data_IF_221043955164
#
_entry.id   IF_221043955164
#
_cell.length_a   1.000
_cell.length_b   1.000
_cell.length_c   1.000
_cell.angle_alpha   90.00
_cell.angle_beta   90.00
_cell.angle_gamma   90.00
#
_symmetry.space_group_name_H-M   'P 1'
#
loop_
_entity.id
_entity.type
_entity.pdbx_description
1 polymer ?
#
# COMPACT_ATOMS: atom_id res chain seq x y z
N UNK A 1 -15.70 -3.19 -20.83
CA UNK A 1 -15.83 -2.03 -19.68
C UNK A 1 -14.29 -1.75 -19.43
N UNK A 2 -13.65 -2.50 -18.96
CA UNK A 2 -12.36 -2.25 -18.44
C UNK A 2 -11.38 -1.76 -19.77
N UNK A 3 -11.65 -2.85 -20.44
CA UNK A 3 -11.07 -2.63 -22.15
C UNK A 3 -11.09 -1.39 -22.48
N UNK A 4 -12.54 -0.67 -22.57
CA UNK A 4 -13.02 0.03 -23.15
C UNK A 4 -12.62 1.09 -22.68
N UNK A 5 -12.34 1.31 -21.28
CA UNK A 5 -12.25 2.36 -20.84
C UNK A 5 -10.63 2.52 -20.84
N UNK A 6 -9.78 1.70 -21.07
CA UNK A 6 -8.25 2.03 -21.95
C UNK A 6 -8.41 2.49 -23.26
N UNK A 7 -8.84 1.69 -23.65
CA UNK A 7 -8.73 2.43 -25.25
C UNK A 7 -9.25 3.45 -25.29
N UNK A 8 -10.33 3.83 -24.67
CA UNK A 8 -10.65 5.34 -25.08
C UNK A 8 -9.49 6.50 -24.29
N UNK A 9 -9.32 6.02 -23.01
CA UNK A 9 -8.17 6.57 -22.40
C UNK A 9 -6.59 6.91 -23.12
N UNK A 10 -6.62 5.78 -24.02
CA UNK A 10 -5.42 5.74 -24.81
C UNK A 10 -5.73 6.93 -25.85
N UNK A 11 -6.92 6.34 -26.51
CA UNK A 11 -6.76 7.04 -27.69
C UNK A 11 -7.58 8.10 -27.96
N UNK A 12 -8.53 8.85 -27.23
CA UNK A 12 -8.62 10.35 -26.63
C UNK A 12 -8.24 11.57 -25.59
N UNK A 13 -7.68 10.91 -24.41
CA UNK A 13 -7.20 11.51 -23.53
C UNK A 13 -6.21 11.22 -22.93
N UNK A 14 -5.25 10.21 -23.54
CA UNK A 14 -3.39 10.54 -23.29
C UNK A 14 -3.12 11.49 -23.23
N UNK A 15 -2.89 11.89 -21.68
CA UNK A 15 -2.04 13.59 -21.98
C UNK A 15 -0.82 13.59 -20.06
N UNK A 16 -0.16 13.87 -19.89
CA UNK A 16 0.62 14.40 -18.86
C UNK A 16 -0.51 15.40 -17.82
N UNK A 17 -0.82 14.63 -16.90
CA UNK A 17 -1.25 15.03 -15.49
C UNK A 17 -1.14 16.35 -14.99
N UNK A 18 -1.60 17.14 -14.46
CA UNK A 18 -0.99 18.60 -13.65
C UNK A 18 -0.39 19.44 -14.68
N UNK A 19 -0.23 19.07 -15.26
CA UNK A 19 1.35 19.37 -16.56
C UNK A 19 0.45 20.43 -17.62
N UNK A 20 -1.08 21.17 -17.85
CA UNK A 20 -1.07 22.31 -19.21
C UNK A 20 -2.58 22.18 -19.09
N UNK A 21 -3.23 23.57 -19.73
CA UNK A 21 -3.93 24.13 -19.84
C UNK A 21 -4.41 23.86 -21.21
N UNK A 22 -4.27 22.17 -21.50
CA UNK A 22 -4.95 22.18 -23.01
C UNK A 22 -5.80 20.91 -22.77
N UNK A 23 -7.10 20.99 -23.57
CA UNK A 23 -8.32 19.80 -23.20
C UNK A 23 -8.27 18.42 -22.89
N UNK A 24 -7.01 17.96 -23.20
CA UNK A 24 -6.71 16.76 -23.06
C UNK A 24 -6.04 16.46 -22.04
N UNK A 25 -5.20 17.24 -21.12
CA UNK A 25 -4.32 16.98 -19.91
C UNK A 25 -5.79 17.54 -18.98
N UNK A 26 -6.34 17.95 -19.10
CA UNK A 26 -7.65 18.66 -18.21
C UNK A 26 -8.57 17.10 -17.69
N UNK A 27 -8.53 16.43 -18.76
CA UNK A 27 -9.37 15.00 -19.27
C UNK A 27 -9.09 14.16 -17.91
N UNK A 28 -7.28 13.75 -18.29
CA UNK A 28 -6.19 13.06 -18.13
C UNK A 28 -6.37 13.02 -16.37
N UNK A 29 -6.74 14.47 -16.23
CA UNK A 29 -6.44 14.70 -14.78
C UNK A 29 -7.71 15.11 -13.78
N UNK A 30 -8.80 14.98 -14.47
CA UNK A 30 -10.23 14.78 -14.44
C UNK A 30 -10.63 12.99 -13.89
N UNK A 31 -9.94 12.01 -15.05
CA UNK A 31 -9.77 10.97 -14.97
C UNK A 31 -9.15 10.20 -13.91
N UNK A 32 -8.15 10.57 -13.70
CA UNK A 32 -7.05 10.47 -12.51
C UNK A 32 -7.40 10.93 -11.01
N UNK A 33 -7.96 12.03 -11.09
CA UNK A 33 -8.87 12.11 -9.60
C UNK A 33 -10.06 11.33 -9.47
N UNK A 34 -10.68 11.31 -9.95
CA UNK A 34 -12.02 10.45 -10.23
C UNK A 34 -11.99 9.16 -9.93
N UNK A 35 -10.38 8.27 -10.28
CA UNK A 35 -10.10 6.93 -10.02
C UNK A 35 -9.80 7.30 -9.07
N UNK A 36 -8.99 7.98 -8.14
CA UNK A 36 -8.48 8.27 -7.10
C UNK A 36 -10.10 8.51 -5.73
N UNK A 37 -10.57 9.00 -5.96
CA UNK A 37 -11.80 9.13 -5.75
C UNK A 37 -12.62 7.70 -5.54
N UNK A 38 -12.59 7.21 -6.60
CA UNK A 38 -13.59 5.98 -7.01
C UNK A 38 -12.72 4.67 -5.72
N UNK A 39 -11.32 4.57 -5.89
CA UNK A 39 -10.51 4.03 -4.81
C UNK A 39 -10.54 4.06 -3.81
N UNK A 40 -10.74 5.69 -2.88
CA UNK A 40 -11.18 5.83 -1.82
C UNK A 40 -12.42 5.35 -1.60
N UNK A 41 -13.00 5.40 -2.03
CA UNK A 41 -14.69 5.04 -1.66
C UNK A 41 -14.49 3.68 -1.78
N UNK A 42 -14.30 2.58 -2.28
CA UNK A 42 -13.90 1.25 -2.45
C UNK A 42 -13.29 1.02 -1.40
N UNK A 43 -12.08 1.09 -0.63
CA UNK A 43 -11.37 0.99 0.40
C UNK A 43 -11.94 1.67 1.84
N UNK A 44 -13.08 2.84 1.64
CA UNK A 44 -13.49 3.13 3.03
C UNK A 44 -12.51 4.69 3.27
N UNK A 45 -12.13 4.70 2.63
CA UNK A 45 -11.07 5.84 3.23
C UNK A 45 -11.59 7.18 3.31
N UNK A 46 -11.19 8.17 4.12
CA UNK A 46 -11.96 9.54 4.67
C UNK A 46 -11.78 10.46 3.43
N UNK A 47 -11.14 10.08 1.95
CA UNK A 47 -11.04 10.98 1.00
C UNK A 47 -9.43 10.68 0.23
N UNK A 48 -9.12 11.31 -1.03
CA UNK A 48 -8.28 10.87 -1.71
C UNK A 48 -6.53 11.46 -1.21
N UNK A 49 -6.54 12.52 -0.16
CA UNK A 49 -4.84 13.15 0.17
C UNK A 49 -4.29 11.91 0.42
N UNK A 50 -4.32 10.62 1.71
CA UNK A 50 -3.45 9.95 2.03
C UNK A 50 -3.44 8.71 1.09
N UNK A 51 -4.25 8.76 -0.05
CA UNK A 51 -4.05 7.83 -1.33
C UNK A 51 -2.97 8.01 -2.26
N UNK A 52 -2.14 6.83 -2.25
CA UNK A 52 -1.16 6.95 -3.45
C UNK A 52 -1.28 5.43 -4.04
N UNK A 53 -1.43 5.72 -5.42
CA UNK A 53 -1.08 4.80 -5.99
C UNK A 53 0.18 4.45 -6.24
N UNK A 54 0.35 2.68 -6.34
CA UNK A 54 1.85 2.46 -6.41
C UNK A 54 1.70 1.45 -7.83
N UNK A 55 2.99 1.11 -8.64
CA UNK A 55 3.25 0.10 -9.68
C UNK A 55 2.69 -1.77 -8.87
N UNK A 56 2.02 -1.62 -7.88
CA UNK A 56 1.46 -2.60 -6.98
C UNK A 56 1.74 -2.59 -5.78
N UNK A 57 1.32 -3.84 -5.10
CA UNK A 57 1.34 -3.94 -3.52
C UNK A 57 2.51 -4.22 -3.56
N UNK A 58 3.63 -4.76 -3.53
CA UNK A 58 4.84 -4.94 -3.27
C UNK A 58 5.66 -3.16 -3.16
N UNK A 59 5.65 -2.60 -4.19
CA UNK A 59 6.08 -1.56 -4.32
C UNK A 59 5.73 -0.70 -3.44
N UNK A 60 4.42 -0.77 -3.13
CA UNK A 60 3.45 0.19 -2.34
C UNK A 60 4.12 -0.56 -0.57
N UNK A 61 4.07 -1.87 -0.52
CA UNK A 61 4.91 -2.14 1.21
C UNK A 61 6.45 -1.48 0.87
N UNK A 62 7.28 -1.72 0.32
CA UNK A 62 8.78 -0.91 0.44
C UNK A 62 8.54 0.14 0.54
N UNK A 63 7.95 1.01 -0.13
CA UNK A 63 7.90 2.13 0.08
C UNK A 63 6.97 2.88 1.32
N UNK A 64 6.56 2.24 2.25
CA UNK A 64 6.10 2.23 3.12
C UNK A 64 6.75 1.68 4.09
N UNK A 65 7.44 0.52 4.37
CA UNK A 65 8.26 0.11 5.05
C UNK A 65 9.86 1.14 5.20
N UNK A 66 9.92 1.44 3.67
CA UNK A 66 11.36 2.55 3.77
C UNK A 66 11.45 4.12 4.46
N UNK A 67 9.82 4.21 3.63
CA UNK A 67 9.56 5.92 4.92
C UNK A 67 9.47 5.59 6.38
N UNK A 68 8.75 4.62 7.03
CA UNK A 68 8.90 4.48 8.34
C UNK A 68 10.12 4.49 8.88
N UNK A 69 11.01 3.65 8.38
CA UNK A 69 12.32 3.43 8.79
C UNK A 69 13.74 5.05 8.13
N UNK A 70 13.20 5.59 7.08
CA UNK A 70 13.69 6.76 7.02
C UNK A 70 13.10 8.08 7.50
N UNK A 71 12.26 7.84 8.87
CA UNK A 71 11.49 8.92 9.02
C UNK A 71 11.98 8.72 10.78
N UNK A 72 12.68 7.87 11.29
CA UNK A 72 12.68 7.08 12.10
C UNK A 72 11.54 6.38 13.09
N UNK A 73 11.06 5.65 12.74
CA UNK A 73 9.33 5.46 13.10
C UNK A 73 10.28 3.96 13.81
N UNK A 74 10.84 3.36 13.23
CA UNK A 74 11.37 1.60 13.73
C UNK A 74 12.79 1.62 14.27
N UNK A 75 12.56 3.04 15.17
CA UNK A 75 14.41 3.44 15.43
C UNK A 75 14.41 2.44 16.53
N UNK A 76 13.26 2.58 18.09
CA UNK A 76 12.70 2.11 19.52
C UNK A 76 12.32 0.87 19.35
N UNK A 77 11.41 0.82 18.08
CA UNK A 77 10.19 -0.50 17.98
C UNK A 77 11.13 -1.59 17.32
N UNK A 78 9.80 -2.14 17.24
CA UNK A 78 9.95 -3.84 16.43
C UNK A 78 8.89 -4.22 15.83
N UNK A 79 8.88 -4.78 14.25
CA UNK A 79 7.83 -4.96 13.81
C UNK A 79 7.44 -6.40 13.70
N UNK A 80 6.22 -6.58 13.94
CA UNK A 80 5.52 -8.55 13.54
C UNK A 80 5.23 -8.60 12.38
N UNK A 81 5.59 -9.66 11.65
CA UNK A 81 4.78 -10.10 10.57
C UNK A 81 4.27 -11.51 10.91
N UNK A 82 3.50 -11.97 10.62
CA UNK A 82 2.91 -13.24 10.49
C UNK A 82 3.56 -14.33 9.48
N UNK A 83 4.21 -15.87 10.06
CA UNK A 83 4.24 -17.16 9.36
C UNK A 83 3.05 -17.07 8.07
N UNK A 84 2.18 -16.48 7.65
CA UNK A 84 1.14 -16.75 6.90
C UNK A 84 1.42 -15.29 5.87
N UNK A 85 1.96 -13.92 6.08
CA UNK A 85 2.51 -13.06 5.48
C UNK A 85 3.60 -13.64 4.10
N UNK A 86 2.89 -12.95 2.58
CA UNK A 86 3.73 -13.19 1.40
C UNK A 86 4.65 -13.27 2.07
N UNK A 87 5.86 -13.17 0.68
CA UNK A 87 6.76 -12.19 0.74
C UNK A 87 7.40 -11.19 0.73
N UNK A 88 6.00 -10.45 -0.30
CA UNK A 88 6.20 -8.96 -0.42
C UNK A 88 5.56 -8.15 0.93
N UNK A 89 5.75 -8.72 1.83
CA UNK A 89 5.02 -8.13 2.93
C UNK A 89 6.04 -8.89 4.18
N UNK A 90 7.38 -9.39 4.11
CA UNK A 90 8.03 -9.97 5.10
C UNK A 90 9.39 -9.19 4.58
N UNK A 91 9.79 -8.84 3.03
CA UNK A 91 11.26 -8.48 2.94
C UNK A 91 11.25 -7.29 3.82
N UNK A 92 10.31 -6.23 2.77
CA UNK A 92 10.44 -4.72 3.31
C UNK A 92 10.68 -4.73 4.81
N UNK A 93 10.01 -5.22 5.83
CA UNK A 93 10.01 -4.87 6.77
C UNK A 93 11.34 -5.67 7.43
N UNK A 94 11.92 -6.82 7.41
CA UNK A 94 13.19 -7.26 7.99
C UNK A 94 14.14 -6.28 7.03
N UNK A 95 14.16 -5.52 5.98
CA UNK A 95 14.98 -4.64 5.65
C UNK A 95 14.98 -3.47 6.08
N UNK A 96 13.70 -2.63 6.64
CA UNK A 96 13.46 -1.38 7.53
C UNK A 96 13.99 -1.93 8.40
N UNK A 97 13.37 -2.40 9.39
CA UNK A 97 13.83 -2.81 11.05
C UNK A 97 14.42 -4.41 11.21
N UNK A 98 15.51 -3.82 11.59
CA UNK A 98 16.53 -5.49 12.27
C UNK A 98 15.87 -6.23 13.45
N UNK A 99 15.32 -5.72 13.74
CA UNK A 99 13.99 -6.10 15.40
C UNK A 99 12.63 -6.92 14.71
N UNK A 100 12.60 -7.25 13.50
CA UNK A 100 11.43 -7.66 12.54
C UNK A 100 11.18 -9.24 13.25
N UNK A 101 10.60 -9.30 13.66
CA UNK A 101 10.00 -11.04 14.36
C UNK A 101 8.76 -11.38 13.39
N UNK A 102 8.49 -12.58 13.59
CA UNK A 102 7.31 -13.29 13.21
C UNK A 102 6.58 -13.86 14.00
N UNK A 103 5.73 -13.71 13.98
CA UNK A 103 4.26 -14.22 14.79
C UNK A 103 3.74 -15.83 13.76
N UNK A 104 3.62 -16.69 15.23
CA UNK A 104 3.52 -18.18 14.83
C UNK A 104 2.36 -18.28 14.15
N UNK A 105 1.64 -19.05 13.28
CA UNK A 105 0.51 -19.26 12.87
C UNK A 105 -0.06 -20.98 13.24
N UNK A 106 -0.86 -21.16 13.82
CA UNK A 106 -2.13 -22.65 13.53
C UNK A 106 -1.94 -23.13 12.66
N UNK A 107 -0.78 -24.57 12.42
CA UNK A 107 -0.75 -25.13 11.29
C UNK A 107 -2.52 -25.81 10.44
N UNK A 108 -3.17 -25.94 11.87
CA UNK A 108 -4.05 -27.48 11.62
C UNK A 108 -5.47 -26.23 11.16
N UNK A 109 -5.75 -25.13 12.09
CA UNK A 109 -6.99 -23.85 12.07
C UNK A 109 -6.33 -22.78 11.07
N UNK A 110 -5.06 -22.74 10.54
CA UNK A 110 -5.18 -21.49 9.54
C UNK A 110 -5.13 -20.09 10.53
N UNK A 111 -5.10 -20.12 12.04
CA UNK A 111 -5.20 -19.31 12.90
C UNK A 111 -4.01 -18.45 13.43
N UNK A 112 -3.81 -16.97 13.67
CA UNK A 112 -2.79 -16.75 14.12
C UNK A 112 -2.63 -17.19 15.63
N UNK A 113 -1.50 -17.09 16.04
CA UNK A 113 -1.03 -17.63 17.37
C UNK A 113 -1.43 -16.47 18.37
N UNK A 114 -2.79 -16.29 19.10
CA UNK A 114 -2.60 -15.23 19.99
C UNK A 114 -1.90 -15.04 20.87
N UNK A 115 -1.30 -16.37 21.35
CA UNK A 115 -0.79 -16.27 22.67
C UNK A 115 0.43 -16.06 22.34
N UNK A 116 1.20 -16.42 20.85
CA UNK A 116 2.98 -15.83 20.53
C UNK A 116 2.47 -14.48 20.25
N UNK A 117 1.27 -13.86 19.73
CA UNK A 117 1.42 -12.55 19.36
C UNK A 117 1.24 -11.92 20.75
N UNK A 118 0.86 -11.85 21.92
CA UNK A 118 0.48 -11.16 23.13
C UNK A 118 2.28 -11.38 23.68
N UNK A 119 2.98 -12.22 23.76
CA UNK A 119 4.06 -12.63 24.32
C UNK A 119 5.43 -11.15 23.40
N UNK A 120 5.09 -11.09 22.07
CA UNK A 120 5.54 -10.50 21.13
C UNK A 120 5.16 -8.33 21.39
N UNK A 121 4.33 -8.33 21.73
CA UNK A 121 3.81 -7.21 22.45
C UNK A 121 4.63 -6.56 23.10
N UNK A 122 4.74 -5.07 23.33
CA UNK A 122 5.41 -4.56 24.38
C UNK A 122 4.26 -4.08 25.16
N UNK A 123 3.78 -3.83 26.15
CA UNK A 123 3.45 -3.30 26.95
C UNK A 123 2.80 -1.78 26.84
N UNK A 124 3.82 -0.48 25.86
CA UNK A 124 3.48 0.40 25.90
C UNK A 124 2.46 1.20 25.18
#
# INVERSE_FOLDING_TARGET
>A
VVLDAMDQFYTETNSNVHRSAHLAAERATEALEQSRETMAKFIGAKGIRGLVITSGATDGLNRLAGMASRNGLLDDGKVLVTEMDHHSNILPWSTACPRTEMVRVDRESAEIDMEDLASKLDDH
#
